data_IF_801221004664
#
_entry.id   IF_801221004664
#
_cell.length_a   1.000
_cell.length_b   1.000
_cell.length_c   1.000
_cell.angle_alpha   90.00
_cell.angle_beta   90.00
_cell.angle_gamma   90.00
#
_symmetry.space_group_name_H-M   'P 1'
#
loop_
_entity.id
_entity.type
_entity.pdbx_description
1 polymer ?
#
# COMPACT_ATOMS: atom_id res chain seq x y z
N UNK A 1 -12.37 6.98 10.03
CA UNK A 1 -11.79 5.66 9.65
C UNK A 1 -11.62 4.40 10.53
N UNK A 2 -11.60 4.80 11.65
CA UNK A 2 -11.21 2.90 12.65
C UNK A 2 -13.12 2.45 12.54
N UNK A 3 -14.15 3.51 12.96
CA UNK A 3 -15.48 3.60 13.01
C UNK A 3 -15.82 2.98 11.40
N UNK A 4 -15.25 3.43 10.48
CA UNK A 4 -16.11 2.39 9.04
C UNK A 4 -15.49 1.31 8.32
N UNK A 5 -14.70 0.79 9.67
CA UNK A 5 -14.05 -0.64 9.67
C UNK A 5 -13.77 -1.19 10.60
N UNK A 6 -14.89 -1.05 11.57
CA UNK A 6 -15.17 -1.41 13.15
C UNK A 6 -15.92 -3.19 12.86
N UNK A 7 -16.23 -3.45 11.50
CA UNK A 7 -16.88 -4.65 11.04
C UNK A 7 -16.03 -5.58 10.87
N UNK A 8 -15.03 -5.43 10.25
CA UNK A 8 -13.44 -5.95 9.93
C UNK A 8 -12.09 -6.00 10.53
N UNK A 9 -12.15 -6.78 11.58
CA UNK A 9 -11.15 -6.80 12.71
C UNK A 9 -9.98 -7.14 12.47
N UNK A 10 -9.73 -7.52 11.13
CA UNK A 10 -8.75 -7.91 10.12
C UNK A 10 -7.85 -6.82 9.71
N UNK A 11 -8.11 -5.50 10.15
CA UNK A 11 -8.17 -4.22 9.61
C UNK A 11 -7.71 -3.25 10.97
N UNK A 12 -6.72 -3.37 11.06
CA UNK A 12 -6.18 -1.96 12.30
C UNK A 12 -6.12 -0.55 11.39
N UNK A 13 -6.67 0.36 11.87
CA UNK A 13 -6.35 1.64 11.72
C UNK A 13 -5.25 2.33 12.93
N UNK A 14 -4.51 2.56 12.26
CA UNK A 14 -3.51 3.36 13.52
C UNK A 14 -3.01 5.12 12.76
N UNK A 15 -3.08 6.14 13.35
CA UNK A 15 -2.45 7.42 13.73
C UNK A 15 -1.18 7.08 13.41
N UNK A 16 -0.24 7.36 12.68
CA UNK A 16 1.04 7.67 12.38
C UNK A 16 1.39 9.14 12.11
N UNK A 17 2.42 9.57 13.06
CA UNK A 17 3.38 11.17 12.59
C UNK A 17 3.89 11.13 10.97
N UNK A 18 4.16 10.56 10.54
CA UNK A 18 4.78 10.65 9.50
C UNK A 18 5.04 9.57 8.33
N UNK A 19 4.34 9.87 7.37
CA UNK A 19 4.81 9.26 5.90
C UNK A 19 5.43 10.32 4.85
N UNK A 20 6.40 11.00 5.58
CA UNK A 20 6.95 11.88 4.39
C UNK A 20 6.23 12.28 3.16
N UNK A 21 4.78 12.75 2.91
CA UNK A 21 4.41 12.81 2.08
C UNK A 21 3.77 14.63 2.40
N UNK A 22 4.61 14.82 2.94
CA UNK A 22 4.19 16.68 3.62
C UNK A 22 3.49 17.40 2.95
N UNK A 23 3.53 17.26 1.18
CA UNK A 23 2.91 18.19 0.24
C UNK A 23 1.59 17.70 -0.25
N UNK A 24 1.41 16.14 0.27
CA UNK A 24 0.79 16.13 -0.72
C UNK A 24 -0.81 15.60 0.45
N UNK A 25 -1.38 16.37 1.12
CA UNK A 25 -2.44 15.79 2.24
C UNK A 25 -3.74 15.18 1.20
N UNK A 26 -4.34 14.90 1.54
CA UNK A 26 -4.42 13.72 3.10
C UNK A 26 -3.96 12.19 2.42
N UNK A 27 -2.78 12.03 3.19
CA UNK A 27 -2.33 10.62 2.88
C UNK A 27 -2.35 9.29 3.98
N UNK A 28 -2.47 8.10 3.26
CA UNK A 28 -2.90 7.05 3.78
C UNK A 28 -2.00 5.80 3.27
N UNK A 29 -1.61 4.97 4.54
CA UNK A 29 -0.64 3.46 3.87
C UNK A 29 -1.69 2.41 4.18
N UNK A 30 -1.32 1.58 3.23
CA UNK A 30 -1.86 0.26 3.13
C UNK A 30 -1.03 -0.82 3.77
N UNK A 31 -0.52 -1.45 4.64
CA UNK A 31 0.68 -2.23 4.89
C UNK A 31 -0.19 -3.70 5.35
N UNK A 32 1.00 -4.83 5.29
CA UNK A 32 0.38 -6.43 5.68
C UNK A 32 1.76 -7.37 5.56
N UNK A 33 1.82 -7.86 6.25
CA UNK A 33 2.96 -9.35 6.19
C UNK A 33 3.07 -10.06 4.90
N UNK A 34 4.18 -9.67 4.28
CA UNK A 34 4.21 -10.82 3.32
C UNK A 34 3.39 -9.75 1.50
N UNK A 35 2.77 -8.60 2.14
CA UNK A 35 2.38 -7.99 1.28
C UNK A 35 2.85 -5.93 0.86
N UNK A 36 2.51 -6.08 -0.33
CA UNK A 36 3.39 -5.32 -0.89
C UNK A 36 2.74 -3.91 -0.33
N UNK A 37 3.18 -2.56 0.37
CA UNK A 37 2.90 -1.32 1.18
C UNK A 37 2.40 -0.70 0.20
N UNK A 38 1.57 0.13 -0.18
CA UNK A 38 0.79 1.27 -0.76
C UNK A 38 1.18 2.54 0.31
N UNK A 39 1.66 3.81 -0.48
CA UNK A 39 1.54 4.65 0.20
C UNK A 39 0.90 5.83 -0.85
N UNK A 40 -0.67 6.55 -0.63
CA UNK A 40 -1.28 6.93 -1.02
C UNK A 40 -1.73 8.62 -0.80
N UNK A 41 -1.62 9.18 -1.61
CA UNK A 41 -1.66 10.29 -1.38
C UNK A 41 -2.98 11.40 -2.08
N UNK A 42 -2.98 13.00 -1.58
CA UNK A 42 -4.04 13.49 -2.91
C UNK A 42 -5.82 13.23 -2.33
N UNK A 43 -5.89 12.52 -1.10
CA UNK A 43 -7.37 12.46 -0.75
C UNK A 43 -7.34 13.32 0.25
N UNK A 44 -8.80 13.49 0.22
CA UNK A 44 -9.87 14.11 1.11
C UNK A 44 -10.52 13.45 1.99
N UNK A 45 -10.21 14.14 3.31
CA UNK A 45 -11.08 13.60 4.42
C UNK A 45 -12.44 13.58 4.67
N UNK A 46 -13.15 14.01 3.76
CA UNK A 46 -14.68 14.10 3.70
C UNK A 46 -15.04 13.70 2.76
N UNK A 47 -14.68 13.47 1.44
CA UNK A 47 -14.95 12.87 0.57
C UNK A 47 -14.49 11.75 0.24
N UNK A 48 -13.17 11.01 0.46
CA UNK A 48 -12.86 10.00 -0.08
C UNK A 48 -12.72 8.64 1.03
N UNK A 49 -13.39 9.11 2.17
CA UNK A 49 -13.24 8.13 3.10
C UNK A 49 -13.99 6.65 2.72
N UNK A 50 -15.33 6.87 1.84
CA UNK A 50 -15.15 5.50 1.18
C UNK A 50 -14.24 4.60 0.26
N UNK A 51 -13.72 5.58 -0.60
CA UNK A 51 -12.68 4.66 -1.50
C UNK A 51 -11.51 3.86 -1.03
N UNK A 52 -11.16 5.02 0.69
CA UNK A 52 -9.93 4.43 1.39
C UNK A 52 -10.30 3.10 2.15
N UNK A 53 -11.97 2.93 2.69
CA UNK A 53 -12.44 1.75 2.99
C UNK A 53 -12.67 0.68 2.07
N UNK A 54 -13.12 0.96 0.88
CA UNK A 54 -13.06 0.47 -0.49
C UNK A 54 -12.11 -0.45 -0.97
N UNK A 55 -10.87 0.68 -1.05
CA UNK A 55 -9.48 0.03 -0.94
C UNK A 55 -8.77 -0.90 -0.11
N UNK A 56 -9.06 -0.70 1.45
CA UNK A 56 -8.11 -1.28 1.97
C UNK A 56 -8.79 -2.84 2.70
N UNK A 57 -10.47 -2.94 2.50
CA UNK A 57 -11.34 -4.21 1.84
C UNK A 57 -10.21 -5.04 0.91
N UNK A 58 -10.52 -4.40 -0.65
CA UNK A 58 -9.67 -5.55 -1.68
C UNK A 58 -8.10 -5.31 -1.25
N UNK A 59 -7.52 -4.22 -0.60
CA UNK A 59 -6.27 -4.89 0.00
C UNK A 59 -6.18 -6.09 0.76
N UNK A 60 -7.27 -5.89 2.08
CA UNK A 60 -7.10 -7.39 2.55
C UNK A 60 -7.54 -8.10 1.71
N UNK A 61 -8.05 -8.89 0.61
CA UNK A 61 -8.50 -9.72 0.07
C UNK A 61 -7.33 -9.86 -0.85
N UNK A 62 -6.34 -8.94 -0.95
CA UNK A 62 -5.03 -9.38 -1.97
C UNK A 62 -4.09 -9.91 -1.33
N UNK A 63 -3.67 -11.21 -1.97
CA UNK A 63 -2.73 -12.47 -1.02
C UNK A 63 -1.10 -11.59 -1.19
N UNK A 64 -1.15 -11.24 -1.77
CA UNK A 64 0.20 -10.61 -1.92
C UNK A 64 0.18 -8.68 -2.11
N UNK A 65 -1.25 -8.35 -1.21
CA UNK A 65 -1.59 -6.87 -1.29
C UNK A 65 -1.62 -6.19 -2.63
N UNK A 66 -1.49 -6.72 -3.80
CA UNK A 66 -1.52 -6.12 -5.02
C UNK A 66 -2.80 -6.10 -5.44
N UNK A 67 -3.47 -4.79 -4.91
CA UNK A 67 -4.92 -4.91 -5.81
C UNK A 67 -5.46 -4.89 -7.09
N UNK A 68 -5.81 -5.63 -7.80
CA UNK A 68 -6.35 -5.57 -9.28
C UNK A 68 -6.50 -3.98 -9.89
N UNK A 69 -5.56 -3.37 -10.87
CA UNK A 69 -6.25 -2.03 -11.12
C UNK A 69 -7.91 -1.59 -11.54
N UNK A 70 -8.27 -2.40 -12.09
CA UNK A 70 -10.19 -2.35 -12.71
C UNK A 70 -10.39 -2.21 -11.04
N UNK A 71 -10.40 -2.94 -10.37
CA UNK A 71 -10.90 -2.89 -8.80
C UNK A 71 -10.60 -1.59 -8.00
N UNK A 72 -9.51 -0.83 -8.25
CA UNK A 72 -9.24 0.47 -7.45
C UNK A 72 -10.19 1.30 -7.71
N UNK A 73 -10.59 2.38 -6.40
CA UNK A 73 -11.27 3.79 -6.84
C UNK A 73 -10.22 4.66 -7.71
N UNK A 74 -10.86 5.66 -8.01
CA UNK A 74 -10.19 6.80 -9.21
C UNK A 74 -9.44 7.00 -7.96
N UNK A 75 -9.28 7.60 -7.08
CA UNK A 75 -8.37 7.96 -5.59
C UNK A 75 -7.06 7.50 -6.16
N UNK A 76 -7.09 6.37 -5.96
CA UNK A 76 -5.87 4.84 -5.40
C UNK A 76 -5.22 4.73 -6.84
N UNK A 77 -5.97 5.41 -8.15
CA UNK A 77 -5.13 5.20 -9.21
C UNK A 77 -4.54 5.86 -9.88
N UNK A 78 -4.75 7.47 -8.99
CA UNK A 78 -3.46 8.41 -9.63
C UNK A 78 -2.87 8.77 -7.88
N UNK A 79 -3.62 8.58 -6.91
CA UNK A 79 -2.64 8.97 -5.76
C UNK A 79 -1.63 8.27 -5.05
N UNK A 80 -1.16 7.34 -6.40
CA UNK A 80 -0.19 6.79 -5.13
C UNK A 80 1.02 7.31 -5.56
N UNK A 81 1.73 7.44 -4.57
CA UNK A 81 3.13 8.08 -4.29
C UNK A 81 4.25 7.10 -4.14
N UNK A 82 3.89 5.72 -3.55
CA UNK A 82 4.79 4.56 -3.47
C UNK A 82 4.25 3.45 -3.23
N UNK A 83 5.00 2.22 -3.93
CA UNK A 83 4.54 1.04 -3.95
C UNK A 83 5.87 -0.02 -3.13
N UNK A 84 5.79 -0.37 -1.95
CA UNK A 84 7.33 -0.97 -1.19
C UNK A 84 7.06 -2.64 -1.36
N UNK A 85 8.37 -3.29 -1.59
CA UNK A 85 7.87 -4.18 -1.03
C UNK A 85 8.02 -4.70 -0.39
N UNK A 86 6.97 -6.13 0.66
CA UNK A 86 7.28 -6.60 2.10
C UNK A 86 8.53 -7.02 2.17
N UNK A 87 8.82 -6.52 3.10
CA UNK A 87 10.25 -6.79 4.13
C UNK A 87 10.83 -7.58 4.17
N UNK A 88 10.10 -9.31 4.20
CA UNK A 88 10.30 -10.51 3.76
C UNK A 88 11.00 -10.95 2.35
N UNK A 89 10.71 -10.09 1.48
CA UNK A 89 11.09 -10.11 0.52
C UNK A 89 12.56 -10.14 -0.11
N UNK A 90 12.81 -11.17 0.15
CA UNK A 90 14.40 -11.17 -0.51
C UNK A 90 14.86 -10.20 -1.80
N UNK A 91 15.92 -9.09 -1.73
CA UNK A 91 16.23 -8.93 -2.94
C UNK A 91 17.27 -9.84 -3.79
N UNK A 92 16.85 -9.67 -4.80
CA UNK A 92 17.81 -10.79 -5.92
C UNK A 92 19.07 -10.21 -5.16
N UNK A 93 20.13 -10.69 -5.16
CA UNK A 93 21.67 -10.55 -4.70
C UNK A 93 22.20 -9.75 -6.11
N UNK A 94 22.02 -8.36 -6.39
CA UNK A 94 22.87 -8.03 -7.30
C UNK A 94 24.57 -8.23 -7.82
N UNK A 95 24.33 -9.56 -7.97
CA UNK A 95 25.62 -10.22 -8.41
C UNK A 95 26.09 -9.35 -9.54
N UNK A 96 27.08 -8.59 -9.38
CA UNK A 96 28.03 -8.64 -10.97
C UNK A 96 28.48 -10.38 -11.18
N UNK A 97 27.81 -10.37 -12.74
CA UNK A 97 28.85 -10.98 -13.39
C UNK A 97 29.76 -10.68 -14.21
N UNK A 98 30.61 -10.63 -13.49
CA UNK A 98 32.07 -11.21 -13.93
C UNK A 98 32.27 -12.45 -14.11
N UNK A 99 32.47 -13.34 -15.13
CA UNK A 99 32.32 -14.39 -15.42
C UNK A 99 33.22 -15.44 -15.05
N UNK A 100 32.03 -16.64 -14.48
CA UNK A 100 33.59 -17.31 -14.52
C UNK A 100 32.88 -18.70 -14.88
N UNK A 101 33.51 -18.47 -16.93
CA UNK A 101 33.67 -19.89 -17.55
C UNK A 101 35.17 -20.17 -17.27
N UNK A 102 35.19 -21.10 -16.91
CA UNK A 102 36.76 -22.19 -16.18
C UNK A 102 36.27 -23.17 -15.55
N UNK A 103 35.94 -24.35 -15.75
CA UNK A 103 36.73 -25.18 -16.97
C UNK A 103 36.02 -25.84 -17.60
#
# INVERSE_FOLDING_TARGET
MAARLADTPAIAVTAVECLSVCKRPCTVALAGPGRWTYVVADLDAGDHAADVELMARAYLAAPDGVVPWRTRPQTFRKGVVARVPPLDRRPTPIIRQKEAVSS
#
